data_IF_002985172603
#
_entry.id   IF_002985172603
#
_cell.length_a   1.000
_cell.length_b   1.000
_cell.length_c   1.000
_cell.angle_alpha   90.00
_cell.angle_beta   90.00
_cell.angle_gamma   90.00
#
_symmetry.space_group_name_H-M   'P 1'
#
loop_
_entity.id
_entity.type
_entity.pdbx_description
1 polymer ?
#
# COMPACT_ATOMS: atom_id res chain seq x y z
N UNK A 1 9.90 8.28 -29.48
CA UNK A 1 9.82 9.41 -28.45
C UNK A 1 8.59 9.43 -28.25
N UNK A 2 8.63 8.78 -27.04
CA UNK A 2 7.45 8.52 -25.99
C UNK A 2 7.57 9.51 -24.66
N UNK A 3 6.54 10.30 -24.84
CA UNK A 3 6.64 11.21 -23.69
C UNK A 3 6.10 10.77 -22.42
N UNK A 4 7.17 11.16 -21.45
CA UNK A 4 6.91 11.51 -19.86
C UNK A 4 5.76 11.80 -20.12
N UNK A 5 4.35 11.58 -19.75
CA UNK A 5 3.65 12.25 -19.45
C UNK A 5 3.19 12.14 -17.69
N UNK A 6 3.98 12.99 -17.38
CA UNK A 6 3.77 13.75 -15.97
C UNK A 6 1.97 13.90 -16.32
N UNK A 7 1.54 13.41 -15.13
CA UNK A 7 -0.47 13.45 -15.58
C UNK A 7 -0.83 14.60 -15.44
N UNK A 8 -1.21 15.51 -16.59
CA UNK A 8 -1.45 17.06 -16.66
C UNK A 8 -2.84 17.18 -16.83
N UNK A 9 -3.32 17.40 -15.85
CA UNK A 9 -4.82 17.22 -15.38
C UNK A 9 -5.66 17.03 -14.59
N UNK A 10 -6.51 17.11 -13.91
CA UNK A 10 -7.86 16.68 -13.53
C UNK A 10 -8.85 15.43 -14.41
N UNK A 11 -9.10 16.38 -15.40
CA UNK A 11 -9.88 15.80 -16.78
C UNK A 11 -9.12 14.45 -17.44
N UNK A 12 -7.85 14.42 -17.68
CA UNK A 12 -7.06 12.73 -17.49
C UNK A 12 -6.94 11.36 -16.46
N UNK A 13 -7.09 12.06 -15.11
CA UNK A 13 -7.24 11.06 -13.64
C UNK A 13 -8.78 10.57 -13.69
N UNK A 14 -9.41 11.60 -14.69
CA UNK A 14 -11.04 11.01 -14.40
C UNK A 14 -11.30 9.60 -15.60
N UNK A 15 -10.64 10.07 -16.92
CA UNK A 15 -10.94 9.05 -17.69
C UNK A 15 -9.76 7.82 -18.02
N UNK A 16 -9.01 8.23 -16.85
CA UNK A 16 -8.53 6.61 -16.36
C UNK A 16 -9.22 5.88 -15.56
N UNK A 17 -9.45 6.54 -14.37
CA UNK A 17 -10.23 6.13 -13.37
C UNK A 17 -11.68 5.62 -13.70
N UNK A 18 -12.11 6.33 -15.20
CA UNK A 18 -13.47 5.44 -15.54
C UNK A 18 -13.35 4.45 -16.59
N UNK A 19 -12.39 4.26 -16.95
CA UNK A 19 -12.03 3.03 -18.08
C UNK A 19 -11.23 1.97 -16.72
N UNK A 20 -10.32 2.29 -15.74
CA UNK A 20 -10.34 1.12 -14.85
C UNK A 20 -11.69 0.63 -13.76
N UNK A 21 -13.02 1.60 -14.20
CA UNK A 21 -14.52 1.41 -13.65
C UNK A 21 -15.10 0.25 -14.15
N UNK A 22 -14.38 0.18 -15.66
CA UNK A 22 -15.14 -0.87 -16.92
C UNK A 22 -14.36 -2.08 -16.62
N UNK A 23 -13.14 -2.36 -16.02
CA UNK A 23 -12.37 -3.66 -16.03
C UNK A 23 -12.13 -3.87 -14.84
N UNK A 24 -12.35 -3.55 -13.90
CA UNK A 24 -12.35 -3.76 -12.74
C UNK A 24 -13.36 -3.58 -11.74
N UNK A 25 -13.30 -4.14 -10.59
CA UNK A 25 -13.87 -4.58 -9.09
C UNK A 25 -13.90 -3.33 -8.43
N UNK A 26 -12.52 -3.21 -7.91
CA UNK A 26 -11.60 -2.20 -7.26
C UNK A 26 -11.09 -0.81 -8.27
N UNK A 27 -11.53 -0.64 -9.20
CA UNK A 27 -10.92 0.92 -9.49
C UNK A 27 -9.96 1.70 -8.64
N UNK A 28 -10.40 2.19 -7.83
CA UNK A 28 -8.81 2.88 -7.23
C UNK A 28 -7.72 2.34 -6.58
N UNK A 29 -8.48 0.74 -6.27
CA UNK A 29 -6.78 0.09 -5.66
C UNK A 29 -6.38 -0.09 -7.44
N UNK A 30 -6.89 -0.54 -8.34
CA UNK A 30 -5.93 -0.79 -9.64
C UNK A 30 -5.57 0.39 -10.20
N UNK A 31 -5.88 1.69 -10.57
CA UNK A 31 -4.90 2.99 -10.07
C UNK A 31 -3.87 3.04 -9.09
N UNK A 32 -4.48 2.94 -8.36
CA UNK A 32 -2.83 3.16 -7.46
C UNK A 32 -2.18 2.05 -7.39
N UNK A 33 -2.21 0.27 -7.24
CA UNK A 33 -1.37 -0.24 -8.08
C UNK A 33 -0.50 0.21 -9.63
N UNK A 34 -1.31 0.26 -10.21
CA UNK A 34 -0.62 1.44 -11.93
C UNK A 34 0.46 2.69 -11.34
N UNK A 35 0.03 3.12 -10.77
CA UNK A 35 1.01 4.67 -10.14
C UNK A 35 2.11 4.06 -9.46
N UNK A 36 1.97 2.88 -8.50
CA UNK A 36 3.38 2.52 -7.58
C UNK A 36 4.21 2.22 -8.57
N UNK A 37 3.24 1.32 -9.51
CA UNK A 37 4.41 0.52 -10.81
C UNK A 37 5.12 1.70 -11.64
N UNK A 38 4.40 2.75 -12.44
CA UNK A 38 5.19 3.53 -12.82
C UNK A 38 5.79 4.39 -11.92
N UNK A 39 5.75 4.60 -10.75
CA UNK A 39 6.46 5.58 -9.80
C UNK A 39 7.96 4.69 -10.48
N UNK A 40 8.04 3.52 -10.36
CA UNK A 40 9.55 2.92 -10.28
C UNK A 40 9.96 2.59 -11.44
N UNK A 41 9.24 2.42 -12.78
CA UNK A 41 9.24 2.54 -14.04
C UNK A 41 10.30 3.23 -14.38
N UNK A 42 11.73 2.44 -15.04
CA UNK A 42 12.64 2.56 -16.16
C UNK A 42 12.09 4.41 -17.08
N UNK A 43 13.38 4.76 -17.78
CA UNK A 43 12.42 5.44 -19.02
C UNK A 43 12.22 4.94 -19.99
N UNK A 44 12.26 3.65 -20.08
CA UNK A 44 11.55 2.73 -20.77
C UNK A 44 10.28 2.38 -21.05
N UNK A 45 9.87 2.45 -19.22
CA UNK A 45 8.53 2.29 -19.18
C UNK A 45 8.25 0.80 -18.38
N UNK A 46 9.52 0.51 -17.61
CA UNK A 46 9.27 -0.73 -17.88
C UNK A 46 10.05 -0.72 -16.17
N UNK A 47 9.04 -1.59 -15.54
CA UNK A 47 9.02 -1.97 -14.07
C UNK A 47 9.54 -3.81 -13.92
N UNK A 48 11.27 -3.57 -12.72
CA UNK A 48 11.34 -4.67 -12.77
C UNK A 48 12.16 -6.00 -13.33
N UNK A 49 13.02 -6.88 -12.35
CA UNK A 49 12.30 -7.65 -11.52
C UNK A 49 12.49 -6.70 -10.19
N UNK A 50 13.81 -5.95 -9.77
CA UNK A 50 14.34 -5.09 -9.15
C UNK A 50 13.89 -3.87 -9.34
N UNK A 51 13.51 -3.30 -8.16
CA UNK A 51 13.35 -1.55 -8.37
C UNK A 51 14.19 -1.53 -7.24
N UNK A 52 14.30 0.17 -7.17
CA UNK A 52 15.45 1.06 -6.20
C UNK A 52 14.72 2.27 -5.58
N UNK A 53 14.18 1.66 -4.25
CA UNK A 53 14.23 3.17 -3.54
C UNK A 53 15.46 3.40 -2.39
N UNK A 54 15.88 4.52 -2.46
CA UNK A 54 16.94 5.05 -1.78
C UNK A 54 17.99 4.33 -1.91
N UNK A 55 18.26 3.51 -1.10
CA UNK A 55 19.68 2.96 -0.75
C UNK A 55 19.22 1.12 -0.52
N UNK A 56 18.27 0.95 -1.27
CA UNK A 56 17.81 -0.44 -0.93
C UNK A 56 17.65 -1.03 -2.65
N UNK A 57 17.58 -2.14 -2.64
CA UNK A 57 16.73 -2.55 -3.96
C UNK A 57 16.11 -4.12 -3.31
N UNK A 58 15.14 -3.60 -3.92
CA UNK A 58 13.75 -5.14 -3.37
C UNK A 58 13.32 -5.52 -4.49
N UNK A 59 12.71 -6.62 -4.86
CA UNK A 59 11.58 -7.07 -5.60
C UNK A 59 10.52 -5.78 -6.39
N UNK A 60 10.19 -6.34 -7.40
CA UNK A 60 8.88 -5.49 -7.95
C UNK A 60 7.71 -5.89 -6.57
N UNK A 61 7.80 -7.09 -6.48
CA UNK A 61 6.46 -7.64 -5.34
C UNK A 61 6.80 -7.00 -4.02
N UNK A 62 7.56 -7.14 -3.71
CA UNK A 62 8.07 -6.69 -2.42
C UNK A 62 7.48 -5.53 -1.70
N UNK A 63 8.20 -4.42 -2.74
CA UNK A 63 7.92 -3.22 -3.32
C UNK A 63 6.48 -2.60 -3.19
N UNK A 64 5.90 -3.41 -4.22
CA UNK A 64 4.18 -3.47 -3.79
C UNK A 64 3.63 -4.11 -2.30
N UNK A 65 3.34 -5.14 -1.83
CA UNK A 65 3.51 -5.32 -0.48
C UNK A 65 3.57 -4.23 0.10
N UNK A 66 4.74 -3.68 0.87
CA UNK A 66 5.42 -2.78 1.37
C UNK A 66 4.96 -1.21 1.21
N UNK A 67 4.34 -1.11 0.61
CA UNK A 67 3.73 -0.13 -0.51
C UNK A 67 2.21 -0.01 -0.17
N UNK A 68 1.46 -1.05 -0.27
CA UNK A 68 0.28 -1.21 -0.12
C UNK A 68 -0.17 -2.06 1.18
N UNK A 69 0.74 -2.05 2.55
CA UNK A 69 0.50 -2.80 3.52
C UNK A 69 -0.12 -1.43 4.26
N UNK A 70 -0.17 0.02 4.32
CA UNK A 70 -0.97 0.30 4.60
C UNK A 70 -2.33 1.08 4.65
N UNK A 71 -2.62 0.60 3.15
CA UNK A 71 -3.87 0.08 2.74
C UNK A 71 -5.01 -1.28 3.82
N UNK A 72 -4.33 -2.42 4.18
CA UNK A 72 -4.48 -3.43 4.65
C UNK A 72 -5.00 -2.89 6.02
N UNK A 73 -4.43 -2.26 6.85
CA UNK A 73 -4.85 -2.19 7.75
C UNK A 73 -5.96 -1.04 8.42
N UNK A 74 -6.43 -0.46 7.27
CA UNK A 74 -7.56 0.25 7.48
C UNK A 74 -8.58 -0.61 7.24
N UNK A 75 -8.71 -1.62 7.02
CA UNK A 75 -9.83 -2.87 7.19
C UNK A 75 -10.62 -2.28 8.89
N UNK A 76 -11.79 -1.61 8.95
CA UNK A 76 -12.62 -1.15 10.41
C UNK A 76 -12.82 -3.08 11.16
N UNK A 77 -12.49 -3.79 10.77
CA UNK A 77 -12.62 -5.11 11.11
C UNK A 77 -11.25 -5.43 11.64
N UNK A 78 -10.19 -5.05 11.39
CA UNK A 78 -9.06 -5.68 11.77
C UNK A 78 -8.55 -4.37 13.12
N UNK A 79 -8.95 -2.92 12.48
CA UNK A 79 -9.04 -1.47 13.83
C UNK A 79 -9.71 -2.36 15.02
N UNK A 80 -10.71 -2.92 14.67
CA UNK A 80 -11.73 -2.81 15.95
C UNK A 80 -11.18 -4.38 16.44
N UNK A 81 -10.41 -4.90 16.07
CA UNK A 81 -9.77 -6.58 16.34
C UNK A 81 -8.56 -6.15 17.40
N UNK A 82 -7.49 -5.35 16.57
CA UNK A 82 -6.71 -5.02 17.44
C UNK A 82 -6.64 -4.07 18.57
N UNK A 83 -7.90 -3.08 18.64
CA UNK A 83 -8.69 -2.70 20.22
C UNK A 83 -8.83 -3.62 20.72
N UNK A 84 -9.78 -4.76 20.78
CA UNK A 84 -10.33 -5.56 21.11
C UNK A 84 -9.30 -6.49 22.09
N UNK A 85 -7.90 -6.80 21.76
CA UNK A 85 -6.89 -7.78 22.03
C UNK A 85 -6.50 -6.44 22.92
N UNK A 86 -5.70 -5.63 22.57
CA UNK A 86 -5.63 -4.43 23.44
C UNK A 86 -6.16 -4.12 24.83
N UNK A 87 -7.65 -4.01 24.61
CA UNK A 87 -8.35 -4.01 25.92
C UNK A 87 -8.74 -5.32 26.30
N UNK A 88 -8.18 -6.37 26.40
CA UNK A 88 -8.46 -7.55 26.86
C UNK A 88 -7.11 -7.89 27.82
N UNK A 89 -6.21 -7.25 26.61
CA UNK A 89 -4.61 -7.65 27.48
C UNK A 89 -4.57 -6.67 28.49
N UNK A 90 -5.15 -5.08 28.14
CA UNK A 90 -5.14 -4.51 29.70
C UNK A 90 -6.01 -4.68 30.90
N UNK A 91 -7.22 -5.86 31.11
CA UNK A 91 -7.64 -6.16 31.87
C UNK A 91 -7.17 -7.05 32.20
N UNK A 92 -6.46 -8.27 31.41
CA UNK A 92 -5.72 -9.27 32.19
C UNK A 92 -4.59 -8.73 32.86
N UNK A 93 -3.83 -7.38 32.63
CA UNK A 93 -2.46 -6.69 33.28
C UNK A 93 -1.44 -7.66 32.62
N UNK A 94 -1.43 -7.89 31.94
CA UNK A 94 -0.63 -8.78 30.66
C UNK A 94 0.21 -7.64 29.29
N UNK A 95 -0.54 -6.61 29.52
CA UNK A 95 0.08 -5.74 28.43
C UNK A 95 1.57 -5.75 28.75
N UNK A 96 2.86 -5.99 27.78
CA UNK A 96 3.83 -5.45 28.01
C UNK A 96 4.48 -3.86 28.62
N UNK A 97 5.37 -3.18 29.05
CA UNK A 97 5.61 -2.04 29.90
C UNK A 97 6.30 -1.90 28.45
N UNK A 98 6.80 -2.22 27.29
CA UNK A 98 7.85 -1.89 26.07
C UNK A 98 6.72 -2.07 24.93
N UNK A 99 6.53 -0.22 24.36
CA UNK A 99 6.05 -0.09 23.74
C UNK A 99 6.03 -0.82 22.19
N UNK A 100 7.18 -1.56 21.89
CA UNK A 100 7.27 -2.26 20.89
C UNK A 100 7.22 -4.00 20.64
N UNK A 101 7.48 -4.39 22.33
CA UNK A 101 6.65 -5.75 22.39
C UNK A 101 5.15 -5.87 22.53
N UNK A 102 4.56 -4.23 22.86
CA UNK A 102 3.21 -4.05 23.26
C UNK A 102 2.56 -3.89 21.80
N UNK A 103 3.37 -3.44 20.68
CA UNK A 103 2.61 -3.16 19.65
C UNK A 103 3.25 -4.99 18.52
N UNK A 104 4.10 -5.64 19.03
CA UNK A 104 4.17 -6.68 18.24
C UNK A 104 3.26 -7.43 18.55
N UNK A 105 2.66 -7.77 20.20
CA UNK A 105 1.71 -8.74 20.83
C UNK A 105 -0.32 -8.33 20.42
N UNK A 106 -0.06 -6.89 19.73
CA UNK A 106 -1.45 -6.68 19.21
C UNK A 106 -1.66 -6.76 17.34
N UNK A 107 -0.39 -7.43 17.42
CA UNK A 107 -0.08 -7.37 15.09
C UNK A 107 -0.55 -8.84 14.99
N UNK A 108 0.00 -9.97 16.27
CA UNK A 108 -0.29 -11.21 15.68
C UNK A 108 -1.83 -11.82 15.63
#
# INVERSE_FOLDING_TARGET
>A
MFHTAILSGPSEMSILLDCLAQVSSRPRYAFMVLSLIAEVADPHGEAGPFVRRGNQTQTLRDFLCDSLAPMGGRDPRRIALAERVKSDLILEDRMPTDPAAAAALVEE
#
